data_IF_708511245320
#
_entry.id   IF_708511245320
#
_cell.length_a   1.000
_cell.length_b   1.000
_cell.length_c   1.000
_cell.angle_alpha   90.00
_cell.angle_beta   90.00
_cell.angle_gamma   90.00
#
_symmetry.space_group_name_H-M   'P 1'
#
loop_
_entity.id
_entity.type
_entity.pdbx_description
1 polymer ?
#
# COMPACT_ATOMS: atom_id res chain seq x y z
N UNK A 1 -0.50 16.53 19.58
CA UNK A 1 0.48 16.88 18.39
C UNK A 1 0.25 16.23 16.95
N UNK A 2 0.47 17.21 16.00
CA UNK A 2 0.03 16.53 14.79
C UNK A 2 1.01 16.71 13.79
N UNK A 3 1.06 15.57 13.08
CA UNK A 3 2.71 15.81 12.36
C UNK A 3 2.73 16.82 11.17
N UNK A 4 2.08 17.80 10.91
CA UNK A 4 2.43 19.13 10.86
C UNK A 4 3.84 19.56 10.21
N UNK A 5 4.31 18.99 11.11
CA UNK A 5 6.30 19.46 10.85
C UNK A 5 6.54 18.46 9.73
N UNK A 6 6.59 17.16 10.01
CA UNK A 6 7.11 16.11 9.48
C UNK A 6 6.83 15.79 7.66
N UNK A 7 5.53 15.95 7.81
CA UNK A 7 4.63 16.06 6.47
C UNK A 7 4.91 17.04 5.64
N UNK A 8 4.80 18.10 6.38
CA UNK A 8 4.76 19.23 5.66
C UNK A 8 6.10 19.42 4.53
N UNK A 9 6.98 18.85 4.35
CA UNK A 9 8.37 18.74 3.45
C UNK A 9 8.04 18.41 2.23
N UNK A 10 6.74 17.11 2.38
CA UNK A 10 5.88 16.54 1.27
C UNK A 10 4.93 16.98 0.74
N UNK A 11 4.78 17.94 0.95
CA UNK A 11 3.31 18.49 0.37
C UNK A 11 3.67 18.78 -0.95
N UNK A 12 4.07 19.65 -1.48
CA UNK A 12 4.35 19.51 -3.15
C UNK A 12 4.61 18.52 -4.14
N UNK A 13 4.82 17.19 -3.20
CA UNK A 13 5.11 16.08 -4.48
C UNK A 13 3.74 15.23 -3.85
N UNK A 14 2.93 15.04 -2.83
CA UNK A 14 1.42 14.79 -2.48
C UNK A 14 0.55 15.21 -3.59
N UNK A 15 0.76 17.01 -3.74
CA UNK A 15 0.03 17.30 -4.39
C UNK A 15 0.23 17.05 -6.08
N UNK A 16 1.39 16.95 -6.40
CA UNK A 16 1.73 16.68 -7.49
C UNK A 16 1.25 15.16 -8.34
N UNK A 17 1.39 14.72 -7.21
CA UNK A 17 1.16 12.61 -7.54
C UNK A 17 -0.86 13.04 -7.32
N UNK A 18 -1.14 13.53 -6.58
CA UNK A 18 -2.84 13.47 -6.57
C UNK A 18 -3.41 14.29 -7.54
N UNK A 19 -2.83 15.22 -8.09
CA UNK A 19 -2.96 16.18 -9.46
C UNK A 19 -2.69 15.41 -10.46
N UNK A 20 -1.94 14.85 -11.03
CA UNK A 20 -1.49 13.46 -11.81
C UNK A 20 -2.75 12.51 -11.90
N UNK A 21 -2.98 12.36 -10.70
CA UNK A 21 -3.50 10.93 -10.88
C UNK A 21 -5.09 11.56 -11.17
N UNK A 22 -5.65 12.52 -10.63
CA UNK A 22 -6.81 13.23 -10.93
C UNK A 22 -7.12 13.31 -12.42
N UNK A 23 -5.84 13.84 -13.16
CA UNK A 23 -6.61 13.38 -14.71
C UNK A 23 -6.25 12.13 -15.37
N UNK A 24 -6.04 11.06 -14.73
CA UNK A 24 -5.96 9.60 -15.32
C UNK A 24 -7.79 9.56 -15.73
N UNK A 25 -7.32 8.69 -16.68
CA UNK A 25 -8.93 8.61 -17.49
C UNK A 25 -9.02 7.12 -17.73
N UNK A 26 -10.09 6.31 -17.75
CA UNK A 26 -9.85 4.60 -18.25
C UNK A 26 -9.80 3.48 -17.18
N UNK A 27 -9.94 4.39 -16.28
CA UNK A 27 -9.29 3.24 -15.06
C UNK A 27 -10.07 2.23 -14.94
N UNK A 28 -9.66 0.95 -14.57
CA UNK A 28 -10.61 0.14 -14.00
C UNK A 28 -12.05 0.01 -13.04
N UNK A 29 -12.90 -1.03 -13.43
CA UNK A 29 -14.26 -0.74 -12.55
C UNK A 29 -14.04 -0.96 -11.20
N UNK A 30 -14.10 -0.15 -10.30
CA UNK A 30 -14.20 -0.70 -9.09
C UNK A 30 -15.34 -2.30 -8.98
N UNK A 31 -14.95 -3.27 -7.67
CA UNK A 31 -14.68 -4.29 -7.43
C UNK A 31 -14.92 -4.69 -6.28
N UNK A 32 -15.90 -5.50 -5.51
CA UNK A 32 -15.56 -6.12 -4.31
C UNK A 32 -13.85 -6.54 -4.02
N UNK A 33 -13.28 -5.60 -2.56
CA UNK A 33 -12.01 -5.99 -2.46
C UNK A 33 -11.60 -6.33 -1.03
N UNK A 34 -10.84 -6.98 -0.31
CA UNK A 34 -10.83 -7.17 0.84
C UNK A 34 -10.56 -6.00 1.63
N UNK A 35 -10.01 -4.77 0.95
CA UNK A 35 -10.70 -3.72 2.12
C UNK A 35 -9.29 -3.59 3.11
N UNK A 36 -8.39 -4.43 3.75
CA UNK A 36 -7.56 -4.47 4.77
C UNK A 36 -6.37 -5.18 4.62
N UNK A 37 -6.11 -5.81 2.93
CA UNK A 37 -4.84 -6.85 2.96
C UNK A 37 -4.07 -6.40 2.89
N UNK A 38 -3.16 -7.04 4.43
CA UNK A 38 -1.77 -7.35 4.21
C UNK A 38 -1.11 -8.28 4.78
N UNK A 39 0.10 -8.91 5.03
CA UNK A 39 0.96 -10.01 5.35
C UNK A 39 -0.05 -10.99 6.82
N UNK A 40 -0.40 -10.04 7.52
CA UNK A 40 -0.85 -10.63 8.65
C UNK A 40 -2.28 -11.10 8.67
N UNK A 41 -2.74 -11.45 7.60
CA UNK A 41 -3.96 -11.66 6.38
C UNK A 41 -3.80 -13.06 5.14
N UNK A 42 -2.46 -13.19 5.42
CA UNK A 42 -2.33 -14.07 3.87
C UNK A 42 -1.69 -15.24 5.19
N UNK A 43 -2.10 -16.17 5.31
CA UNK A 43 -1.63 -17.62 5.66
C UNK A 43 -1.36 -18.76 4.68
N UNK A 44 0.31 -19.29 4.69
CA UNK A 44 0.41 -20.17 4.05
C UNK A 44 0.34 -22.12 4.32
N UNK A 45 -0.12 -22.70 3.16
CA UNK A 45 -0.70 -24.02 3.85
C UNK A 45 0.10 -25.09 2.44
N UNK A 46 1.16 -26.00 3.02
CA UNK A 46 1.60 -26.53 1.93
C UNK A 46 1.90 -25.54 0.63
N UNK A 47 1.58 -25.55 -0.54
CA UNK A 47 2.22 -25.17 -1.50
C UNK A 47 0.68 -23.72 -1.91
N UNK A 48 -0.14 -23.55 -1.44
CA UNK A 48 -1.52 -22.35 -1.38
C UNK A 48 -1.26 -21.10 -0.05
N UNK A 49 -1.75 -20.27 -0.65
CA UNK A 49 -1.91 -19.09 -0.23
C UNK A 49 -3.28 -19.04 0.25
N UNK A 50 -4.18 -18.39 1.53
CA UNK A 50 -5.21 -18.33 2.03
C UNK A 50 -5.02 -17.19 2.04
N UNK A 51 -6.04 -16.00 2.29
CA UNK A 51 -6.49 -15.18 2.30
C UNK A 51 -7.78 -14.77 3.60
N UNK A 52 -7.24 -14.20 4.75
CA UNK A 52 -8.53 -14.54 5.40
C UNK A 52 -8.75 -12.77 6.11
N UNK A 53 -10.06 -12.50 6.94
CA UNK A 53 -10.66 -11.39 7.67
C UNK A 53 -11.22 -10.61 6.57
N UNK A 54 -12.36 -10.92 5.59
CA UNK A 54 -12.26 -9.94 4.71
C UNK A 54 -14.09 -8.94 4.87
N UNK A 55 -13.30 -8.28 6.11
CA UNK A 55 -14.53 -7.57 7.05
C UNK A 55 -13.83 -6.10 6.68
N UNK A 56 -13.26 -5.59 6.15
CA UNK A 56 -12.39 -4.29 5.21
C UNK A 56 -11.90 -4.03 6.63
N UNK A 57 -11.19 -2.66 6.55
CA UNK A 57 -10.55 -1.86 7.45
C UNK A 57 -11.38 -1.60 8.95
N UNK A 58 -10.83 -2.25 9.60
CA UNK A 58 -11.77 -2.06 10.97
C UNK A 58 -12.40 -0.39 11.79
N UNK A 59 -11.24 0.58 11.16
CA UNK A 59 -11.40 1.99 11.54
C UNK A 59 -13.07 2.85 10.78
N UNK A 60 -12.68 2.12 9.63
CA UNK A 60 -13.62 2.73 8.31
C UNK A 60 -15.36 2.17 8.87
N UNK A 61 -16.22 2.88 8.88
CA UNK A 61 -18.17 2.89 8.77
C UNK A 61 -18.06 1.52 7.85
N UNK A 62 -19.27 0.84 8.55
CA UNK A 62 -19.90 -0.16 7.99
C UNK A 62 -19.91 0.14 6.04
N UNK A 63 -20.91 1.01 5.44
CA UNK A 63 -21.05 1.22 4.70
C UNK A 63 -19.93 1.91 3.72
N UNK A 64 -18.38 1.58 4.08
CA UNK A 64 -17.58 1.84 3.57
C UNK A 64 -16.73 0.80 3.52
N UNK A 65 -16.79 -0.09 4.05
CA UNK A 65 -16.45 -1.60 4.39
C UNK A 65 -16.79 -2.40 3.24
N UNK A 66 -18.06 -2.31 2.59
CA UNK A 66 -18.10 -3.00 1.54
C UNK A 66 -18.59 -2.14 -0.08
N UNK A 67 -18.05 -0.97 0.21
CA UNK A 67 -18.03 0.00 -0.88
C UNK A 67 -17.00 -0.71 -2.00
N UNK A 68 -17.32 -1.21 -3.08
CA UNK A 68 -16.54 -1.30 -4.46
C UNK A 68 -15.20 -0.23 -4.22
N UNK A 69 -14.15 -0.99 -4.92
CA UNK A 69 -12.82 -0.21 -5.04
C UNK A 69 -12.16 -0.74 -6.30
N UNK A 70 -10.90 -0.19 -6.26
CA UNK A 70 -9.75 -0.48 -7.44
C UNK A 70 -8.98 -2.11 -6.69
N UNK A 71 -9.08 -3.02 -6.93
CA UNK A 71 -8.20 -3.74 -6.74
C UNK A 71 -6.59 -3.51 -5.98
N UNK A 72 -6.30 -3.01 -6.52
CA UNK A 72 -4.73 -2.40 -6.58
C UNK A 72 -4.91 -1.64 -5.33
N UNK A 73 -6.19 -1.22 -4.50
CA UNK A 73 -5.73 -0.97 -3.11
C UNK A 73 -5.41 -2.04 -2.10
N UNK A 74 -5.96 -3.31 -2.72
CA UNK A 74 -5.13 -4.34 -1.70
C UNK A 74 -3.87 -4.44 -1.92
N UNK A 75 -3.09 -4.82 -3.56
CA UNK A 75 -2.22 -4.70 -3.46
C UNK A 75 -1.21 -3.57 -3.12
N UNK A 76 -1.84 -2.42 -2.75
CA UNK A 76 -0.82 -1.36 -2.17
C UNK A 76 -0.59 -1.76 -0.37
N UNK A 77 -1.62 -2.13 0.06
CA UNK A 77 -1.59 -2.57 1.46
C UNK A 77 -1.06 -3.48 1.80
N UNK A 78 -0.41 -4.69 0.40
CA UNK A 78 0.59 -5.72 0.88
C UNK A 78 1.76 -5.22 0.58
N UNK A 79 2.36 -4.11 -0.52
CA UNK A 79 3.38 -3.64 -0.77
C UNK A 79 3.38 -3.01 0.66
N UNK A 80 3.16 -2.46 1.20
CA UNK A 80 2.72 -1.56 2.69
C UNK A 80 3.13 -2.92 3.77
N UNK A 81 2.79 -3.25 3.47
CA UNK A 81 2.72 -4.42 4.56
C UNK A 81 4.12 -5.04 4.52
N UNK A 82 4.76 -5.53 3.19
CA UNK A 82 6.37 -5.36 3.17
C UNK A 82 7.43 -4.72 3.75
N UNK A 83 6.99 -3.32 3.78
CA UNK A 83 8.04 -2.14 3.97
C UNK A 83 7.60 -2.63 5.92
N UNK A 84 6.94 -3.10 6.68
CA UNK A 84 6.73 -3.15 7.72
C UNK A 84 7.07 -4.22 8.38
N UNK A 85 7.36 -5.50 7.81
CA UNK A 85 7.82 -6.85 8.04
C UNK A 85 9.68 -6.66 8.04
N UNK A 86 10.06 -5.99 6.90
CA UNK A 86 11.07 -5.59 6.64
C UNK A 86 11.60 -4.44 8.28
N UNK A 87 11.25 -3.48 8.37
CA UNK A 87 11.28 -3.24 10.15
C UNK A 87 11.29 -3.62 10.98
N UNK A 88 10.29 -4.73 11.00
CA UNK A 88 10.36 -5.60 11.92
C UNK A 88 11.57 -6.27 12.22
N UNK A 89 11.88 -7.29 11.19
CA UNK A 89 12.44 -8.37 11.08
C UNK A 89 14.30 -7.89 10.98
N UNK A 90 14.51 -6.48 11.44
CA UNK A 90 15.64 -5.84 11.04
C UNK A 90 15.78 -4.91 12.61
N UNK A 91 15.01 -4.86 13.23
CA UNK A 91 14.68 -3.50 14.81
C UNK A 91 14.72 -2.27 14.20
N UNK A 92 13.32 -1.48 14.63
CA UNK A 92 13.01 -0.72 14.69
C UNK A 92 13.97 0.33 14.49
N UNK A 93 14.87 0.45 15.30
CA UNK A 93 16.44 1.10 15.48
C UNK A 93 17.25 1.40 14.57
N UNK A 94 17.10 0.48 13.28
CA UNK A 94 17.63 0.10 12.50
C UNK A 94 16.63 1.00 10.95
N UNK A 95 15.56 1.25 11.52
CA UNK A 95 15.20 1.05 10.27
C UNK A 95 14.76 2.08 9.41
N UNK A 96 15.60 2.67 7.98
CA UNK A 96 15.84 3.59 7.25
C UNK A 96 17.37 3.84 7.10
N UNK A 97 18.00 2.73 8.18
CA UNK A 97 19.25 2.61 7.49
C UNK A 97 19.79 1.11 7.18
N UNK A 98 19.96 0.81 6.34
CA UNK A 98 20.45 -0.44 5.56
C UNK A 98 19.94 -0.61 4.17
N UNK A 99 20.23 -2.05 3.85
CA UNK A 99 19.87 -2.68 2.42
C UNK A 99 18.30 -2.70 2.56
N UNK A 100 17.58 -2.48 1.92
CA UNK A 100 16.32 -2.51 1.51
C UNK A 100 15.83 -3.46 0.11
N UNK A 101 16.72 -4.26 0.23
CA UNK A 101 16.55 -5.53 -1.28
C UNK A 101 15.54 -6.38 -0.87
N UNK A 102 15.45 -7.08 0.10
CA UNK A 102 14.71 -7.95 0.49
C UNK A 102 12.64 -7.24 0.18
N UNK A 103 12.83 -6.33 0.80
CA UNK A 103 11.41 -5.29 0.45
C UNK A 103 11.25 -4.97 -0.95
N UNK A 104 12.07 -4.78 -1.76
CA UNK A 104 12.45 -4.31 -3.62
C UNK A 104 12.18 -5.65 -3.87
N UNK A 105 12.71 -6.56 -3.34
CA UNK A 105 12.78 -8.08 -4.16
C UNK A 105 10.90 -8.74 -4.17
N UNK A 106 10.53 -8.77 -2.67
CA UNK A 106 9.49 -9.02 -2.74
C UNK A 106 8.17 -8.26 -3.30
N UNK A 107 8.33 -7.11 -3.54
CA UNK A 107 7.42 -5.97 -4.17
C UNK A 107 7.81 -6.29 -5.73
N UNK A 108 8.68 -6.94 -6.01
CA UNK A 108 8.70 -6.96 -7.66
C UNK A 108 7.89 -8.21 -7.81
N UNK A 109 8.59 -9.03 -6.83
CA UNK A 109 7.74 -10.55 -7.22
C UNK A 109 6.38 -10.65 -7.18
N UNK A 110 6.24 -9.53 -6.04
CA UNK A 110 4.62 -9.66 -5.85
C UNK A 110 3.65 -8.82 -7.06
N UNK A 111 4.53 -7.91 -7.51
CA UNK A 111 3.69 -7.35 -8.93
C UNK A 111 3.90 -8.13 -9.91
N UNK A 112 4.90 -8.68 -10.63
CA UNK A 112 4.80 -9.43 -11.38
C UNK A 112 4.30 -11.01 -11.62
N UNK A 113 3.73 -11.68 -10.25
CA UNK A 113 3.01 -12.50 -10.22
C UNK A 113 1.86 -12.13 -10.25
N UNK A 114 1.29 -10.91 -9.65
CA UNK A 114 -0.27 -10.18 -9.76
C UNK A 114 -0.66 -9.69 -11.55
N UNK A 115 0.54 -9.23 -11.93
CA UNK A 115 0.42 -9.11 -13.51
C UNK A 115 -0.07 -9.98 -14.36
N UNK A 116 1.03 -11.20 -13.89
CA UNK A 116 1.10 -12.48 -14.51
C UNK A 116 -0.60 -13.53 -14.16
N UNK A 117 -1.04 -13.60 -13.09
CA UNK A 117 -2.40 -13.97 -12.75
C UNK A 117 -3.76 -12.83 -13.24
N UNK A 118 -3.50 -11.59 -13.36
CA UNK A 118 -4.37 -11.08 -13.78
C UNK A 118 -3.98 -11.15 -15.17
N UNK A 119 -3.43 -11.60 -16.23
CA UNK A 119 -3.02 -11.59 -17.82
C UNK A 119 -3.91 -12.53 -18.18
N UNK A 120 -4.17 -13.61 -17.25
CA UNK A 120 -4.54 -15.23 -17.80
C UNK A 120 -6.24 -14.86 -17.50
N UNK A 121 -6.69 -13.93 -17.13
CA UNK A 121 -8.14 -13.50 -16.36
C UNK A 121 -8.97 -12.88 -17.78
N UNK A 122 -10.51 -13.01 -18.50
CA UNK A 122 -11.27 -12.80 -19.44
C UNK A 122 -10.85 -11.38 -19.12
N UNK A 123 -10.25 -10.86 -19.86
CA UNK A 123 -9.96 -8.77 -20.14
C UNK A 123 -8.86 -8.54 -19.61
N UNK A 124 -8.05 -9.71 -19.87
CA UNK A 124 -6.15 -9.21 -18.85
C UNK A 124 -5.01 -8.43 -19.54
N UNK A 125 -5.50 -7.35 -20.40
CA UNK A 125 -4.33 -6.39 -20.81
C UNK A 125 -3.97 -5.80 -18.99
N UNK A 126 -2.38 -5.41 -18.98
CA UNK A 126 -1.98 -4.53 -17.84
C UNK A 126 -3.20 -3.19 -17.97
N UNK A 127 -3.33 -2.79 -16.99
CA UNK A 127 -4.64 -1.94 -17.21
C UNK A 127 -3.93 -0.38 -17.39
N UNK A 128 -4.39 0.76 -18.04
CA UNK A 128 -3.68 1.87 -18.35
C UNK A 128 -3.50 2.41 -17.06
N UNK A 129 -2.45 2.98 -16.75
CA UNK A 129 -1.83 3.69 -15.73
C UNK A 129 -2.00 2.80 -14.33
N UNK A 130 -1.81 1.05 -14.32
CA UNK A 130 -1.42 1.01 -12.99
C UNK A 130 -0.18 1.49 -12.38
N UNK A 131 0.86 1.69 -12.83
CA UNK A 131 2.07 2.01 -12.32
C UNK A 131 1.25 3.71 -11.43
N UNK A 132 0.65 4.70 -12.01
CA UNK A 132 0.85 5.67 -11.22
C UNK A 132 -0.81 5.96 -10.02
N UNK A 133 -1.64 5.27 -10.55
CA UNK A 133 -2.63 4.33 -9.44
C UNK A 133 -2.18 3.84 -8.06
N UNK A 134 -1.75 3.28 -8.72
CA UNK A 134 -1.03 2.36 -7.43
C UNK A 134 -0.10 2.70 -6.72
N UNK A 135 1.02 3.85 -7.55
CA UNK A 135 1.59 4.56 -6.24
C UNK A 135 0.84 5.77 -5.47
N UNK A 136 -0.57 6.33 -6.07
CA UNK A 136 -1.27 7.02 -5.82
C UNK A 136 -1.76 6.50 -4.35
N UNK A 137 -2.28 5.19 -4.61
CA UNK A 137 -2.89 3.87 -3.47
C UNK A 137 -2.42 3.52 -2.38
N UNK A 138 -0.99 3.11 -2.76
CA UNK A 138 0.20 3.29 -1.69
C UNK A 138 0.51 4.74 -0.65
N UNK A 139 0.48 5.67 -1.68
CA UNK A 139 1.04 6.96 -0.71
C UNK A 139 -0.11 7.21 0.26
N UNK A 140 -1.49 7.25 -0.18
CA UNK A 140 -2.68 7.16 0.71
C UNK A 140 -2.39 5.96 1.90
N UNK A 141 -2.77 5.05 1.81
CA UNK A 141 -2.05 4.03 2.43
C UNK A 141 -0.78 4.63 3.74
N UNK A 142 -0.03 5.06 3.06
CA UNK A 142 1.29 5.48 3.61
C UNK A 142 1.17 6.28 4.83
N UNK A 143 0.38 7.80 3.73
CA UNK A 143 -0.11 8.71 4.78
C UNK A 143 -0.82 8.63 5.75
N UNK A 144 -1.91 7.67 5.82
CA UNK A 144 -2.87 7.45 6.58
C UNK A 144 -2.26 6.33 7.77
N UNK A 145 -0.93 5.65 7.51
CA UNK A 145 -0.32 4.97 8.55
C UNK A 145 0.56 6.47 9.45
N UNK A 146 1.20 6.85 8.56
CA UNK A 146 2.05 8.02 9.31
C UNK A 146 1.05 8.53 10.51
N UNK A 147 -0.73 9.31 10.42
CA UNK A 147 -1.02 9.64 10.99
C UNK A 147 -1.31 8.48 12.20
N UNK A 148 -1.56 7.65 11.85
CA UNK A 148 -1.83 6.28 13.10
C UNK A 148 -0.75 6.30 13.45
N UNK A 149 0.27 5.79 13.10
CA UNK A 149 1.88 5.77 13.98
C UNK A 149 1.94 7.06 14.87
N UNK A 150 2.44 7.70 14.52
CA UNK A 150 2.52 8.78 15.50
C UNK A 150 1.56 9.06 16.40
N UNK A 151 0.31 8.75 16.50
CA UNK A 151 -0.85 8.65 17.49
C UNK A 151 -0.37 7.20 18.95
N UNK A 152 -0.16 6.58 17.66
CA UNK A 152 -0.06 4.83 18.50
C UNK A 152 1.38 4.41 18.78
N UNK A 153 1.67 4.61 17.72
CA UNK A 153 3.37 3.75 18.21
C UNK A 153 4.57 4.52 16.99
N UNK A 154 4.94 6.15 18.28
CA UNK A 154 5.75 7.02 17.91
C UNK A 154 7.29 6.35 17.28
N UNK A 155 7.51 4.78 17.28
CA UNK A 155 8.70 4.39 17.35
C UNK A 155 9.02 4.03 15.98
N UNK A 156 7.43 3.82 15.23
CA UNK A 156 7.20 3.55 13.59
C UNK A 156 6.96 4.23 12.71
N UNK A 157 7.06 6.05 13.30
CA UNK A 157 6.84 6.82 12.47
C UNK A 157 7.34 6.90 11.12
N UNK A 158 8.98 6.28 11.40
CA UNK A 158 10.05 6.52 9.98
C UNK A 158 9.72 5.47 8.96
N UNK A 159 8.61 4.83 9.34
CA UNK A 159 8.39 3.02 8.10
C UNK A 159 7.51 4.00 7.41
N UNK A 160 6.14 4.49 7.28
CA UNK A 160 5.57 5.21 6.59
C UNK A 160 6.04 6.53 6.30
N UNK A 161 6.84 7.13 6.74
CA UNK A 161 7.67 8.71 6.26
C UNK A 161 8.17 8.29 5.20
N UNK A 162 9.09 7.17 5.28
CA UNK A 162 10.60 6.78 4.21
C UNK A 162 9.21 6.47 3.07
N UNK A 163 8.41 5.80 3.10
CA UNK A 163 7.41 4.93 2.23
C UNK A 163 7.05 6.39 1.05
N UNK A 164 6.44 7.65 2.24
CA UNK A 164 6.22 8.97 1.78
C UNK A 164 6.70 9.69 0.73
N UNK A 165 8.57 9.80 1.29
CA UNK A 165 9.43 9.91 0.38
C UNK A 165 9.53 9.59 -0.72
N UNK A 166 9.66 8.04 -1.02
CA UNK A 166 9.88 7.38 -2.01
C UNK A 166 8.53 7.47 -3.06
N UNK A 167 7.20 8.11 -2.45
CA UNK A 167 6.57 7.87 -3.17
C UNK A 167 6.30 9.16 -3.89
N UNK A 168 6.36 10.29 -3.54
CA UNK A 168 6.51 12.13 -3.94
C UNK A 168 8.13 12.24 -4.55
N UNK A 169 9.09 11.53 -4.60
CA UNK A 169 10.49 12.18 -5.21
C UNK A 169 10.33 11.14 -6.14
#
# INVERSE_FOLDING_TARGET
MGLGPELAQYADGVEALAARTARLTDLPAPQRIHGDLHLGQALRAHDEWFVTDFEGEPLAPVAARTRPDLALRDVAGMLRSFDYATAVGRGLETAGTGDDSWADDARAALLAGYVEASSGSAGGGAAPHTEDVLRALELDKALYEAVYEARNRPAWLSIPLRAVARLVG
#
